data_IF_245177784703
#
_entry.id   IF_245177784703
#
_cell.length_a   1.000
_cell.length_b   1.000
_cell.length_c   1.000
_cell.angle_alpha   90.00
_cell.angle_beta   90.00
_cell.angle_gamma   90.00
#
_symmetry.space_group_name_H-M   'P 1'
#
loop_
_entity.id
_entity.type
_entity.pdbx_description
1 polymer ?
#
# COMPACT_ATOMS: atom_id res chain seq x y z
N UNK A 1 -64.87 -40.97 -35.70
CA UNK A 1 -63.91 -40.45 -34.54
C UNK A 1 -62.76 -40.01 -34.35
N UNK A 2 -63.21 -38.39 -34.38
CA UNK A 2 -61.80 -37.66 -34.63
C UNK A 2 -60.87 -37.65 -33.15
N UNK A 3 -59.57 -38.33 -32.90
CA UNK A 3 -59.25 -37.76 -31.81
C UNK A 3 -58.47 -36.99 -31.77
N UNK A 4 -58.96 -35.99 -30.98
CA UNK A 4 -58.13 -34.61 -30.79
C UNK A 4 -56.43 -35.00 -29.97
N UNK A 5 -55.51 -34.65 -30.51
CA UNK A 5 -54.54 -34.49 -30.26
C UNK A 5 -54.36 -33.17 -29.42
N UNK A 6 -54.46 -32.97 -27.86
CA UNK A 6 -54.05 -31.82 -27.32
C UNK A 6 -52.67 -31.74 -27.13
N UNK A 7 -51.86 -31.03 -27.87
CA UNK A 7 -50.24 -30.78 -27.83
C UNK A 7 -50.48 -30.16 -26.67
N UNK A 8 -49.95 -30.19 -25.24
CA UNK A 8 -49.40 -29.55 -23.99
C UNK A 8 -48.12 -28.96 -24.57
N UNK A 9 -48.19 -27.61 -24.83
CA UNK A 9 -46.99 -27.03 -25.33
C UNK A 9 -46.76 -26.52 -23.97
N UNK A 10 -45.84 -27.46 -23.36
CA UNK A 10 -44.99 -27.13 -21.86
C UNK A 10 -43.92 -25.77 -22.12
N UNK A 11 -44.77 -24.53 -22.44
CA UNK A 11 -43.57 -23.08 -21.68
C UNK A 11 -42.48 -23.57 -20.98
N UNK A 12 -41.31 -24.06 -21.11
CA UNK A 12 -40.85 -23.98 -20.16
C UNK A 12 -40.40 -22.49 -20.41
N UNK A 13 -40.82 -21.71 -19.14
CA UNK A 13 -40.21 -20.73 -18.65
C UNK A 13 -38.81 -20.98 -17.88
N UNK A 14 -37.75 -21.10 -18.80
CA UNK A 14 -36.36 -20.72 -18.06
C UNK A 14 -36.90 -19.54 -17.81
N UNK A 15 -37.17 -19.42 -16.88
CA UNK A 15 -37.03 -17.91 -15.68
C UNK A 15 -35.70 -17.55 -15.74
N UNK A 16 -34.87 -16.93 -16.17
CA UNK A 16 -33.65 -16.40 -15.89
C UNK A 16 -33.95 -15.80 -14.64
N UNK A 17 -32.86 -16.34 -13.68
CA UNK A 17 -33.13 -15.81 -12.61
C UNK A 17 -32.22 -14.72 -12.03
N UNK A 18 -32.95 -13.77 -12.49
CA UNK A 18 -32.65 -11.91 -11.91
C UNK A 18 -33.33 -12.06 -11.22
N UNK A 19 -32.20 -11.53 -10.55
CA UNK A 19 -32.47 -10.49 -9.54
C UNK A 19 -32.73 -9.08 -9.78
N UNK A 20 -34.33 -8.62 -9.66
CA UNK A 20 -35.12 -7.05 -9.80
C UNK A 20 -33.95 -6.19 -9.88
N UNK A 21 -33.59 -6.06 -8.60
CA UNK A 21 -32.57 -4.87 -8.44
C UNK A 21 -31.00 -5.00 -8.64
N UNK A 22 -30.73 -5.73 -9.41
CA UNK A 22 -29.21 -5.92 -10.10
C UNK A 22 -28.82 -4.79 -11.01
N UNK A 23 -29.97 -4.27 -11.80
CA UNK A 23 -30.07 -3.42 -13.14
C UNK A 23 -29.73 -1.96 -12.52
N UNK A 24 -30.21 -1.78 -11.09
CA UNK A 24 -30.40 -0.43 -10.44
C UNK A 24 -28.65 -0.37 -9.59
N UNK A 25 -28.80 -1.43 -8.44
CA UNK A 25 -27.56 -1.89 -8.59
C UNK A 25 -26.12 -1.65 -9.12
N UNK A 26 -26.44 -2.30 -9.91
CA UNK A 26 -24.68 -2.13 -11.24
C UNK A 26 -24.77 -0.51 -11.46
N UNK A 27 -25.94 0.48 -11.56
CA UNK A 27 -25.64 1.87 -12.05
C UNK A 27 -25.41 2.51 -10.83
N UNK A 28 -25.47 2.22 -9.92
CA UNK A 28 -24.68 2.68 -8.30
C UNK A 28 -23.19 2.10 -8.52
N UNK A 29 -22.81 0.82 -8.63
CA UNK A 29 -21.52 0.08 -8.55
C UNK A 29 -20.95 0.92 -9.92
N UNK A 30 -21.76 1.82 -11.10
CA UNK A 30 -20.58 2.58 -12.05
C UNK A 30 -20.71 3.86 -11.65
N UNK A 31 -20.93 4.63 -10.92
CA UNK A 31 -21.37 5.91 -10.34
C UNK A 31 -19.76 5.81 -9.38
N UNK A 32 -19.63 4.62 -8.55
CA UNK A 32 -18.97 4.69 -7.57
C UNK A 32 -17.34 4.70 -8.18
N UNK A 33 -17.25 3.93 -9.52
CA UNK A 33 -16.53 4.15 -10.34
C UNK A 33 -15.80 5.65 -10.89
N UNK A 34 -17.24 6.28 -11.44
CA UNK A 34 -17.25 7.58 -11.75
C UNK A 34 -16.86 8.42 -10.45
N UNK A 35 -16.94 8.34 -9.38
CA UNK A 35 -16.35 9.28 -8.06
C UNK A 35 -14.78 9.39 -9.04
N UNK A 36 -14.12 7.91 -8.37
CA UNK A 36 -12.67 8.43 -8.82
C UNK A 36 -12.21 8.87 -10.21
N UNK A 37 -12.74 8.52 -11.55
CA UNK A 37 -12.67 9.14 -12.56
C UNK A 37 -12.74 10.57 -13.01
N UNK A 38 -13.51 11.31 -11.79
CA UNK A 38 -13.93 12.38 -12.06
C UNK A 38 -13.54 13.15 -10.80
N UNK A 39 -13.25 12.69 -9.87
CA UNK A 39 -13.06 13.66 -8.70
C UNK A 39 -14.02 13.56 -7.29
N UNK A 40 -15.30 13.14 -7.79
CA UNK A 40 -16.30 13.77 -7.39
C UNK A 40 -16.39 13.10 -5.58
N UNK A 41 -16.14 13.91 -4.70
CA UNK A 41 -16.43 13.46 -3.38
C UNK A 41 -18.41 13.41 -3.27
N UNK A 42 -18.62 14.66 -3.76
CA UNK A 42 -20.12 14.66 -3.15
C UNK A 42 -21.20 13.82 -4.01
N UNK A 43 -20.43 13.12 -5.40
CA UNK A 43 -21.43 11.96 -5.62
C UNK A 43 -20.94 10.57 -5.02
N UNK A 44 -19.99 10.46 -3.97
CA UNK A 44 -19.55 9.35 -3.30
C UNK A 44 -20.51 9.31 -2.07
N UNK A 45 -20.32 10.67 -1.76
CA UNK A 45 -21.61 10.77 -0.17
C UNK A 45 -23.21 10.66 -0.55
N UNK A 46 -23.50 10.99 -2.28
CA UNK A 46 -24.82 10.80 -2.71
C UNK A 46 -25.17 9.56 -2.51
N UNK A 47 -24.49 8.22 -3.26
CA UNK A 47 -24.13 7.10 -3.12
C UNK A 47 -24.37 5.79 -2.46
N UNK A 48 -23.18 6.43 -1.20
CA UNK A 48 -22.99 5.58 -0.16
C UNK A 48 -24.15 6.26 1.16
N UNK A 49 -23.86 4.57 1.83
CA UNK A 49 -25.09 4.78 2.94
C UNK A 49 -24.29 5.04 4.33
N UNK A 50 -24.40 5.98 5.10
CA UNK A 50 -24.08 5.99 6.56
C UNK A 50 -23.45 4.91 7.62
N UNK A 51 -24.21 3.93 7.22
CA UNK A 51 -23.89 2.55 7.98
C UNK A 51 -23.23 1.53 6.85
N UNK A 52 -22.18 2.14 6.12
CA UNK A 52 -21.37 1.03 5.03
C UNK A 52 -20.37 1.01 6.24
N UNK A 53 -19.83 -0.28 5.72
CA UNK A 53 -18.57 -0.97 6.03
C UNK A 53 -17.89 -1.59 4.36
N UNK A 54 -16.88 -1.25 4.77
CA UNK A 54 -16.12 -1.25 4.14
C UNK A 54 -14.73 -2.12 4.16
N UNK A 55 -14.76 -3.38 3.59
CA UNK A 55 -13.11 -4.03 3.36
C UNK A 55 -12.09 -2.91 2.64
N UNK A 56 -11.11 -2.28 3.47
CA UNK A 56 -9.84 -1.50 2.77
C UNK A 56 -9.09 -2.18 1.99
N UNK A 57 -8.45 -1.63 1.19
CA UNK A 57 -7.29 -2.43 0.41
C UNK A 57 -5.70 -2.18 1.20
N UNK A 58 -6.32 -1.41 1.87
CA UNK A 58 -4.56 -0.88 2.70
C UNK A 58 -3.96 -1.96 3.20
N UNK A 59 -3.48 -2.38 3.76
CA UNK A 59 -2.30 -3.75 4.54
C UNK A 59 -3.02 -3.76 6.05
N UNK A 60 -3.56 -3.83 6.75
CA UNK A 60 -3.25 -4.17 8.14
C UNK A 60 -4.82 -3.20 8.55
N UNK A 61 -5.53 -2.07 7.61
CA UNK A 61 -6.80 -1.75 7.85
C UNK A 61 -7.81 -2.53 8.69
N UNK A 62 -8.03 -3.88 7.39
CA UNK A 62 -9.41 -4.36 7.46
C UNK A 62 -10.20 -3.93 7.08
N UNK A 63 -11.86 -3.91 7.64
CA UNK A 63 -13.05 -3.67 7.71
C UNK A 63 -13.26 -2.44 8.45
N UNK A 64 -13.89 -1.58 7.85
CA UNK A 64 -13.68 0.48 7.98
C UNK A 64 -14.85 1.08 8.49
N UNK A 65 -14.86 1.68 8.69
CA UNK A 65 -16.68 2.87 8.85
C UNK A 65 -16.76 3.81 7.57
N UNK A 66 -18.06 4.38 7.46
CA UNK A 66 -18.03 5.32 6.02
C UNK A 66 -17.05 6.61 6.50
N UNK A 67 -17.15 7.45 7.35
CA UNK A 67 -16.29 8.10 7.84
C UNK A 67 -14.85 8.24 7.42
N UNK A 68 -14.04 6.65 7.86
CA UNK A 68 -12.74 6.45 7.32
C UNK A 68 -12.81 5.90 5.90
N UNK A 69 -13.95 5.31 5.37
CA UNK A 69 -13.90 4.91 3.54
C UNK A 69 -14.17 6.19 3.41
N UNK A 70 -14.75 7.44 3.87
CA UNK A 70 -14.25 8.18 2.95
C UNK A 70 -13.20 9.43 2.90
N UNK A 71 -12.33 9.19 3.99
CA UNK A 71 -11.20 9.32 4.09
C UNK A 71 -10.43 9.09 3.22
N UNK A 72 -10.26 7.76 2.72
CA UNK A 72 -9.80 6.75 1.78
C UNK A 72 -10.21 7.17 0.56
N UNK A 73 -11.37 7.53 -0.01
CA UNK A 73 -11.72 8.12 -1.46
C UNK A 73 -11.27 9.71 -1.41
N UNK A 74 -10.95 10.37 -0.65
CA UNK A 74 -10.72 11.39 -0.54
C UNK A 74 -9.09 11.86 -0.56
N UNK A 75 -8.43 10.73 0.01
CA UNK A 75 -7.56 10.58 0.04
C UNK A 75 -7.08 10.26 -1.73
N UNK A 76 -7.53 9.30 -2.52
CA UNK A 76 -7.24 8.47 -3.91
C UNK A 76 -7.59 10.08 -4.50
N UNK A 77 -8.71 10.74 -4.50
CA UNK A 77 -9.36 11.95 -5.15
C UNK A 77 -7.66 12.99 -5.22
N UNK A 78 -7.77 13.13 -4.02
CA UNK A 78 -6.96 14.13 -4.04
C UNK A 78 -5.34 14.44 -4.50
N UNK A 79 -4.62 13.12 -4.88
CA UNK A 79 -3.39 12.43 -4.48
C UNK A 79 -3.14 11.89 -6.61
N UNK A 80 -3.50 11.59 -6.85
CA UNK A 80 -4.26 10.77 -8.46
C UNK A 80 -5.01 11.84 -9.37
N UNK A 81 -4.28 12.26 -10.36
CA UNK A 81 -5.03 12.07 -11.63
C UNK A 81 -5.26 11.45 -12.70
N UNK A 82 -6.02 11.44 -13.85
CA UNK A 82 -6.46 10.73 -15.53
C UNK A 82 -7.18 9.55 -14.70
N UNK A 83 -7.41 9.39 -13.61
CA UNK A 83 -7.87 7.79 -13.36
C UNK A 83 -8.99 7.16 -13.89
N UNK A 84 -8.78 6.16 -14.55
CA UNK A 84 -9.64 5.43 -15.05
C UNK A 84 -9.71 3.96 -14.52
N UNK A 85 -10.95 3.27 -15.00
CA UNK A 85 -11.22 2.13 -14.39
C UNK A 85 -11.61 1.17 -15.86
N UNK A 86 -10.01 0.71 -16.36
CA UNK A 86 -10.47 0.16 -17.60
C UNK A 86 -10.86 -1.96 -18.00
N UNK A 87 -11.17 -1.62 -19.07
CA UNK A 87 -12.00 -3.04 -19.39
C UNK A 87 -12.67 -3.54 -18.43
N UNK A 88 -13.76 -3.39 -17.45
CA UNK A 88 -14.63 -3.47 -16.48
C UNK A 88 -15.32 -4.77 -17.22
N UNK A 89 -15.22 -5.45 -16.22
CA UNK A 89 -15.81 -6.90 -16.78
C UNK A 89 -16.83 -6.73 -15.12
N UNK A 90 -18.29 -6.81 -15.25
CA UNK A 90 -19.84 -6.63 -14.15
C UNK A 90 -20.28 -7.97 -14.06
N UNK A 91 -20.19 -8.28 -13.08
CA UNK A 91 -20.90 -9.78 -12.90
C UNK A 91 -22.18 -9.81 -11.68
N UNK A 92 -23.25 -10.28 -11.43
CA UNK A 92 -23.78 -10.51 -10.59
C UNK A 92 -23.29 -11.50 -9.56
N UNK A 93 -23.62 -10.54 -8.06
CA UNK A 93 -23.39 -11.76 -6.99
C UNK A 93 -24.34 -12.79 -6.50
N UNK A 94 -24.01 -13.81 -6.00
CA UNK A 94 -25.27 -14.92 -5.57
C UNK A 94 -25.20 -14.73 -3.94
N UNK A 95 -26.12 -14.99 -3.11
CA UNK A 95 -26.14 -15.75 -2.22
C UNK A 95 -25.80 -17.15 -1.84
N UNK A 96 -24.69 -17.59 -1.32
CA UNK A 96 -23.67 -18.43 -1.06
C UNK A 96 -24.95 -19.92 0.08
N UNK A 97 -26.03 -19.47 0.66
CA UNK A 97 -26.84 -20.99 1.16
C UNK A 97 -27.74 -20.87 -0.18
N UNK A 98 -28.22 -19.91 -0.92
CA UNK A 98 -29.47 -20.68 -1.68
C UNK A 98 -28.94 -20.77 -2.86
N UNK A 99 -27.33 -20.31 -3.46
CA UNK A 99 -27.56 -20.02 -4.44
C UNK A 99 -28.06 -19.52 -5.80
N UNK A 100 -28.75 -18.63 -5.40
CA UNK A 100 -29.71 -17.38 -5.76
C UNK A 100 -29.04 -16.42 -5.98
N UNK A 101 -28.84 -15.62 -7.26
CA UNK A 101 -28.32 -13.67 -7.45
C UNK A 101 -29.50 -13.09 -6.25
N UNK A 102 -28.08 -12.75 -5.65
CA UNK A 102 -28.70 -11.79 -4.62
C UNK A 102 -28.90 -10.21 -4.85
N UNK A 103 -28.59 -9.62 -5.86
CA UNK A 103 -28.52 -8.35 -6.44
C UNK A 103 -27.54 -7.65 -6.05
N UNK A 104 -26.51 -8.03 -5.47
CA UNK A 104 -25.43 -7.47 -5.15
C UNK A 104 -24.15 -7.36 -6.68
N UNK A 105 -23.23 -6.83 -6.76
CA UNK A 105 -22.55 -6.50 -7.60
C UNK A 105 -21.31 -6.90 -7.62
N UNK A 106 -20.33 -7.85 -8.93
CA UNK A 106 -19.02 -7.68 -8.67
C UNK A 106 -18.36 -7.19 -9.62
N UNK A 107 -17.21 -6.65 -9.52
CA UNK A 107 -16.16 -5.93 -10.69
C UNK A 107 -14.97 -6.29 -10.39
N UNK A 108 -14.27 -6.64 -11.90
CA UNK A 108 -12.85 -6.76 -12.17
C UNK A 108 -12.22 -5.83 -13.44
N UNK A 109 -11.85 -5.02 -13.33
CA UNK A 109 -11.11 -3.85 -14.27
C UNK A 109 -9.85 -3.71 -13.63
N UNK A 110 -8.76 -2.87 -14.02
CA UNK A 110 -8.06 -2.38 -14.49
C UNK A 110 -8.20 -0.76 -13.86
N UNK A 111 -7.54 -0.26 -13.20
CA UNK A 111 -7.23 0.93 -12.63
C UNK A 111 -5.88 1.64 -12.96
N UNK A 112 -5.74 3.13 -13.62
CA UNK A 112 -4.67 3.49 -14.22
C UNK A 112 -4.91 4.93 -13.33
N UNK A 113 -3.58 5.55 -13.32
CA UNK A 113 -4.10 7.00 -13.16
C UNK A 113 -2.09 7.46 -12.74
N UNK A 114 -2.65 8.77 -12.48
CA UNK A 114 -0.91 9.93 -12.43
C UNK A 114 -0.74 10.14 -10.95
N UNK A 115 -0.08 9.83 -10.42
CA UNK A 115 0.58 10.62 -8.92
C UNK A 115 0.58 12.07 -9.13
N UNK A 116 -0.09 13.00 -8.57
CA UNK A 116 -0.10 14.47 -8.57
C UNK A 116 1.55 15.05 -8.05
N UNK A 117 2.10 14.38 -7.29
CA UNK A 117 3.40 14.47 -6.74
C UNK A 117 4.61 14.51 -7.49
N UNK A 118 4.50 13.34 -8.12
CA UNK A 118 5.86 12.65 -8.56
C UNK A 118 5.40 12.16 -10.17
N UNK A 119 4.12 12.55 -10.59
CA UNK A 119 4.15 12.39 -12.15
C UNK A 119 4.06 11.42 -12.91
N UNK A 120 4.73 10.49 -11.70
CA UNK A 120 4.31 8.61 -12.11
C UNK A 120 2.75 8.16 -11.86
N UNK A 121 3.38 6.96 -13.13
CA UNK A 121 1.72 6.45 -13.39
C UNK A 121 1.48 5.20 -12.61
N UNK A 122 0.75 4.43 -12.61
CA UNK A 122 0.35 3.12 -12.29
C UNK A 122 -1.01 2.55 -13.35
N UNK A 123 -0.69 0.70 -13.03
CA UNK A 123 -1.73 0.12 -13.45
C UNK A 123 -1.54 -0.88 -12.70
N UNK A 124 -3.39 -0.81 -12.18
CA UNK A 124 -3.18 -1.58 -11.56
C UNK A 124 -4.58 -2.87 -11.31
N UNK A 125 -4.14 -4.21 -11.52
CA UNK A 125 -5.75 -5.17 -11.66
C UNK A 125 -6.12 -5.00 -10.33
N UNK A 126 -7.49 -5.14 -10.28
CA UNK A 126 -8.70 -5.03 -9.09
C UNK A 126 -9.68 -5.70 -9.38
N UNK A 127 -10.15 -6.42 -8.14
CA UNK A 127 -11.52 -6.11 -7.71
C UNK A 127 -12.52 -5.84 -6.66
N UNK A 128 -13.38 -5.78 -6.97
CA UNK A 128 -14.53 -5.18 -6.53
C UNK A 128 -15.88 -5.46 -6.41
N UNK A 129 -16.42 -5.60 -4.68
CA UNK A 129 -17.91 -6.25 -4.83
C UNK A 129 -18.21 -5.11 -3.74
N UNK A 130 -19.89 -5.09 -4.22
CA UNK A 130 -20.35 -3.90 -3.77
C UNK A 130 -22.14 -4.53 -3.09
N UNK A 131 -22.34 -4.34 -1.93
CA UNK A 131 -23.48 -4.71 -1.25
C UNK A 131 -24.53 -3.79 -1.40
N UNK A 132 -25.97 -3.74 -1.46
CA UNK A 132 -26.82 -1.74 -1.38
C UNK A 132 -28.26 -2.50 -0.73
N UNK A 133 -28.50 -1.67 -0.25
CA UNK A 133 -29.83 -1.50 1.01
C UNK A 133 -30.53 0.04 0.61
N UNK A 134 -31.24 0.13 0.42
CA UNK A 134 -32.35 1.17 0.58
C UNK A 134 -32.06 2.12 -0.65
N UNK A 135 -31.28 1.64 -2.01
CA UNK A 135 -31.08 2.25 -3.07
C UNK A 135 -29.59 3.02 -2.96
N UNK A 136 -28.80 2.54 -1.86
CA UNK A 136 -27.45 2.66 -1.53
C UNK A 136 -26.47 2.17 -1.41
N UNK A 137 -25.04 2.42 -1.50
CA UNK A 137 -23.85 0.98 -1.42
C UNK A 137 -24.02 0.85 0.21
N UNK A 138 -23.75 -0.38 0.96
CA UNK A 138 -24.00 -0.63 2.29
C UNK A 138 -22.47 -1.47 2.53
N UNK A 139 -22.00 -1.69 1.34
CA UNK A 139 -20.63 -2.60 1.83
C UNK A 139 -19.85 -2.22 0.10
N UNK A 140 -18.42 -2.36 0.51
CA UNK A 140 -18.04 -1.98 -0.53
C UNK A 140 -16.76 -3.17 -0.11
N UNK A 141 -16.16 -3.73 -1.08
CA UNK A 141 -14.67 -4.32 -0.75
C UNK A 141 -13.88 -4.31 -1.82
N UNK A 142 -12.48 -3.64 -1.87
CA UNK A 142 -11.69 -3.44 -2.05
C UNK A 142 -10.25 -4.55 -2.62
N UNK A 143 -10.05 -5.04 -3.60
CA UNK A 143 -8.96 -5.98 -3.20
C UNK A 143 -8.04 -5.72 -4.76
N UNK A 144 -6.83 -5.45 -3.95
CA UNK A 144 -5.76 -5.08 -5.01
C UNK A 144 -4.86 -4.69 -3.98
N UNK A 145 -3.51 -4.54 -4.90
CA UNK A 145 -2.28 -4.14 -4.32
C UNK A 145 -1.65 -2.38 -4.00
N UNK A 146 -2.58 -1.41 -2.83
CA UNK A 146 -2.93 -0.12 -2.91
C UNK A 146 -1.52 0.12 -2.24
N UNK A 147 -1.31 -0.69 -1.34
CA UNK A 147 0.12 -0.18 -0.45
C UNK A 147 1.74 0.03 -1.60
N UNK A 148 1.37 -1.29 -2.43
CA UNK A 148 2.15 -1.56 -3.68
C UNK A 148 2.53 -0.20 -4.31
N UNK A 149 1.43 -0.24 -4.70
CA UNK A 149 0.57 1.23 -5.76
C UNK A 149 1.16 2.45 -5.07
N UNK A 150 1.03 2.76 -4.04
CA UNK A 150 1.28 4.05 -3.53
C UNK A 150 2.90 4.20 -3.06
N UNK A 151 3.61 3.19 -2.40
CA UNK A 151 4.97 2.73 -2.32
C UNK A 151 5.27 3.35 -3.92
N UNK A 152 4.95 2.76 -4.84
CA UNK A 152 5.64 2.67 -6.09
C UNK A 152 5.34 4.06 -6.68
N UNK A 153 4.46 5.27 -6.82
CA UNK A 153 4.33 6.05 -7.56
C UNK A 153 4.15 7.49 -6.39
N UNK A 154 3.85 7.03 -5.01
CA UNK A 154 3.83 8.12 -4.02
C UNK A 154 5.40 8.99 -4.45
N UNK A 155 5.47 10.51 -3.40
CA UNK A 155 6.61 10.78 -3.16
C UNK A 155 7.75 9.81 -2.61
N UNK A 156 8.97 9.87 -2.91
CA UNK A 156 10.44 9.37 -2.12
C UNK A 156 10.77 10.55 -1.03
N UNK A 157 10.15 10.93 -0.08
CA UNK A 157 10.53 11.44 0.97
C UNK A 157 11.73 11.09 1.74
N UNK A 158 12.15 10.34 1.67
CA UNK A 158 13.47 9.57 2.17
C UNK A 158 15.01 10.15 2.62
N UNK A 159 15.37 10.52 3.64
CA UNK A 159 16.43 10.88 4.15
C UNK A 159 17.75 9.96 4.08
N UNK A 160 18.36 10.38 3.15
CA UNK A 160 19.32 9.36 3.01
C UNK A 160 20.54 9.32 3.13
N UNK A 161 21.09 8.45 5.13
CA UNK A 161 22.26 8.56 5.17
C UNK A 161 23.64 7.62 4.79
N UNK A 162 24.99 7.81 4.47
CA UNK A 162 25.53 7.17 3.88
C UNK A 162 26.70 7.14 4.68
N UNK A 163 26.79 6.30 5.94
CA UNK A 163 27.99 6.35 6.41
C UNK A 163 29.18 5.04 6.31
N UNK A 164 30.17 5.88 5.96
CA UNK A 164 31.16 4.76 5.47
C UNK A 164 32.77 4.82 7.05
N UNK A 165 33.16 3.26 6.59
CA UNK A 165 34.03 2.85 7.85
C UNK A 165 34.93 2.20 7.34
N UNK A 166 36.16 2.65 7.56
CA UNK A 166 37.63 1.46 6.87
C UNK A 166 37.86 1.40 7.87
N UNK A 167 37.73 -0.27 7.87
CA UNK A 167 38.51 -0.93 8.84
C UNK A 167 40.18 -1.49 8.72
N UNK A 168 40.65 -1.57 9.69
CA UNK A 168 42.20 -2.26 9.74
C UNK A 168 42.11 -3.50 9.81
N UNK A 169 43.25 -3.58 8.68
CA UNK A 169 43.18 -4.71 7.92
C UNK A 169 43.49 -6.56 9.14
N UNK A 170 42.83 -7.38 8.64
CA UNK A 170 42.57 -8.30 9.47
C UNK A 170 41.63 -8.13 10.70
N UNK A 171 40.57 -6.90 10.61
CA UNK A 171 39.32 -6.69 11.45
C UNK A 171 38.00 -6.71 11.51
N UNK A 172 38.37 -7.43 9.52
CA UNK A 172 36.39 -7.21 9.24
C UNK A 172 35.77 -8.08 9.93
N UNK A 173 35.85 -9.36 10.47
CA UNK A 173 34.90 -10.40 11.31
C UNK A 173 34.59 -9.23 12.43
N UNK A 174 35.78 -9.29 13.29
CA UNK A 174 35.36 -8.74 14.16
C UNK A 174 34.22 -7.32 14.74
N UNK A 175 34.74 -6.82 13.72
CA UNK A 175 33.76 -5.42 13.29
C UNK A 175 31.90 -5.72 12.80
N UNK A 176 32.52 -7.13 11.85
CA UNK A 176 30.99 -7.84 11.54
C UNK A 176 30.16 -8.16 12.71
N UNK A 177 30.73 -8.86 13.77
CA UNK A 177 30.44 -9.03 14.99
C UNK A 177 29.58 -7.96 15.89
N UNK A 178 30.08 -6.92 16.15
CA UNK A 178 29.91 -5.78 16.73
C UNK A 178 28.66 -5.17 15.81
N UNK A 179 28.94 -4.85 14.89
CA UNK A 179 27.55 -4.67 13.83
C UNK A 179 26.53 -5.19 13.99
N UNK A 180 26.75 -6.44 13.80
CA UNK A 180 25.58 -7.85 14.10
C UNK A 180 24.70 -7.93 15.24
N UNK A 181 25.66 -7.44 16.12
CA UNK A 181 25.94 -7.66 17.63
C UNK A 181 23.73 -6.52 18.42
N UNK A 182 23.24 -7.27 19.05
CA UNK A 182 21.67 -6.28 19.62
C UNK A 182 22.34 -4.66 19.62
N UNK A 183 23.31 -4.59 19.99
CA UNK A 183 23.55 -3.36 20.70
C UNK A 183 24.30 -2.83 18.91
N UNK A 184 24.43 -3.36 18.18
CA UNK A 184 24.96 -2.49 17.26
C UNK A 184 24.33 -2.10 16.08
N UNK A 185 24.14 -2.26 14.67
CA UNK A 185 23.08 -2.44 13.45
C UNK A 185 21.28 -2.57 13.88
N UNK A 186 21.36 -3.40 15.09
CA UNK A 186 19.52 -3.60 15.18
C UNK A 186 19.15 -2.90 15.87
N UNK A 187 20.22 -1.95 16.99
CA UNK A 187 19.50 -1.01 17.93
C UNK A 187 19.35 0.31 16.94
N UNK A 188 19.87 0.49 16.13
CA UNK A 188 20.38 1.77 15.01
C UNK A 188 18.94 1.57 14.46
N UNK A 189 18.77 0.43 13.66
CA UNK A 189 17.56 -0.04 12.72
C UNK A 189 15.92 0.22 14.09
N UNK A 190 16.02 -0.14 15.29
CA UNK A 190 15.22 -0.12 16.14
C UNK A 190 14.75 1.17 16.72
N UNK A 191 16.02 2.50 16.21
CA UNK A 191 15.82 3.62 16.42
C UNK A 191 14.68 4.51 15.85
N UNK A 192 14.17 5.55 16.74
CA UNK A 192 12.74 6.41 16.62
C UNK A 192 13.08 7.42 15.06
N UNK A 193 12.58 7.11 14.12
CA UNK A 193 12.82 7.86 12.75
C UNK A 193 14.03 6.88 11.63
N UNK A 194 14.29 5.76 11.98
CA UNK A 194 14.98 4.77 11.09
C UNK A 194 13.98 3.77 10.51
N UNK A 195 13.96 4.20 9.06
CA UNK A 195 12.91 3.91 8.54
C UNK A 195 13.78 2.33 7.78
N UNK A 196 14.64 2.13 7.22
CA UNK A 196 15.12 1.33 6.81
C UNK A 196 16.94 1.30 6.98
N UNK A 197 17.78 0.24 7.15
CA UNK A 197 18.69 0.41 7.16
C UNK A 197 19.49 -0.86 6.48
N UNK A 198 20.77 -0.33 5.25
CA UNK A 198 21.45 -1.57 4.64
C UNK A 198 23.05 -1.73 5.23
N UNK A 199 23.59 -2.87 5.38
CA UNK A 199 25.27 -2.78 5.26
C UNK A 199 25.55 -3.60 4.20
N UNK A 200 27.04 -2.94 3.59
CA UNK A 200 27.75 -3.73 2.73
C UNK A 200 28.89 -3.24 3.19
N UNK A 201 30.03 -4.15 2.84
CA UNK A 201 31.37 -4.69 2.96
C UNK A 201 31.84 -4.40 1.75
N UNK A 202 33.20 -3.49 1.22
CA UNK A 202 34.06 -3.61 0.15
C UNK A 202 35.32 -4.56 0.29
N UNK A 203 35.83 -5.83 -0.13
CA UNK A 203 36.51 -6.15 0.49
C UNK A 203 38.15 -5.77 -0.17
N UNK A 204 38.02 -4.98 -1.16
CA UNK A 204 39.38 -4.38 -1.88
C UNK A 204 39.68 -3.09 -1.49
N UNK A 205 38.71 -2.38 -0.62
CA UNK A 205 39.20 -1.54 -0.06
C UNK A 205 38.79 -1.51 1.85
N UNK A 206 38.81 -2.43 2.34
CA UNK A 206 38.29 -3.17 3.31
C UNK A 206 37.22 -1.70 4.50
N UNK A 207 36.22 -1.45 3.54
CA UNK A 207 35.41 -0.59 4.24
C UNK A 207 34.04 -0.79 4.10
N UNK A 208 33.17 -0.54 5.22
CA UNK A 208 31.88 -0.69 5.41
C UNK A 208 31.05 0.52 4.88
N UNK A 209 30.16 0.10 4.11
CA UNK A 209 28.99 0.90 3.75
C UNK A 209 27.81 0.96 4.51
N UNK A 210 27.54 1.54 5.04
CA UNK A 210 25.54 1.58 5.64
C UNK A 210 24.96 2.85 5.06
N UNK A 211 24.24 2.31 4.44
CA UNK A 211 23.13 3.18 3.93
C UNK A 211 22.21 3.22 4.79
N UNK A 212 21.71 4.29 5.60
CA UNK A 212 20.45 4.46 6.33
C UNK A 212 19.56 5.41 5.56
N UNK A 213 18.00 5.12 5.90
CA UNK A 213 16.74 5.70 5.83
C UNK A 213 15.84 6.29 6.91
N UNK A 214 16.09 7.28 6.68
CA UNK A 214 15.23 8.24 8.30
C UNK A 214 14.26 8.85 7.55
N UNK A 215 12.85 9.58 8.65
CA UNK A 215 11.93 10.18 8.50
C UNK A 215 12.48 11.44 8.68
N UNK A 216 13.56 12.16 8.82
CA UNK A 216 14.07 13.51 9.40
C UNK A 216 15.44 12.89 9.26
N UNK A 217 16.37 14.28 8.89
CA UNK A 217 17.53 14.62 8.85
C UNK A 217 17.89 14.98 10.89
N UNK A 218 16.90 15.24 11.08
CA UNK A 218 16.65 16.07 12.56
C UNK A 218 16.66 14.60 13.80
N UNK A 219 16.07 13.76 13.39
CA UNK A 219 15.63 12.19 13.44
C UNK A 219 17.29 11.14 13.68
N UNK A 220 17.68 11.67 13.00
CA UNK A 220 19.33 11.30 12.43
C UNK A 220 20.41 11.76 13.21
N UNK A 221 20.27 13.26 13.11
CA UNK A 221 21.02 13.84 14.06
C UNK A 221 21.24 13.68 15.92
N UNK A 222 19.60 13.25 16.10
CA UNK A 222 19.19 12.87 17.23
C UNK A 222 20.08 11.64 17.81
N UNK A 223 19.68 10.65 16.78
CA UNK A 223 20.59 9.06 16.83
C UNK A 223 22.00 8.98 16.81
N UNK A 224 22.31 10.16 16.04
CA UNK A 224 24.16 10.08 16.15
C UNK A 224 24.61 10.62 17.23
N UNK A 225 23.88 12.00 17.72
CA UNK A 225 24.62 12.16 19.06
C UNK A 225 24.38 11.33 20.03
N UNK A 226 23.06 10.80 20.48
CA UNK A 226 22.60 9.74 21.57
C UNK A 226 24.12 8.99 21.28
N UNK A 227 23.99 8.18 19.80
CA UNK A 227 24.83 7.02 19.55
C UNK A 227 26.68 7.18 19.65
N UNK A 228 26.96 8.47 19.81
CA UNK A 228 27.84 8.63 20.06
C UNK A 228 28.40 9.13 21.41
N UNK A 229 27.45 9.59 22.14
CA UNK A 229 27.83 10.27 23.33
C UNK A 229 26.82 9.98 24.63
N UNK A 230 25.95 8.87 24.71
CA UNK A 230 24.77 8.79 25.31
C UNK A 230 24.91 7.37 25.26
N UNK A 231 24.84 6.55 24.57
CA UNK A 231 24.60 5.31 24.59
C UNK A 231 25.45 4.22 25.68
N UNK A 232 24.58 3.97 26.25
CA UNK A 232 25.00 2.99 27.77
C UNK A 232 25.79 1.61 27.06
N UNK A 233 25.89 1.16 25.95
CA UNK A 233 26.52 -0.11 25.32
C UNK A 233 27.37 0.27 25.13
N UNK A 234 28.06 1.44 25.14
CA UNK A 234 29.82 1.93 24.27
C UNK A 234 29.88 1.38 22.99
N UNK A 235 28.84 0.51 21.77
CA UNK A 235 29.14 -0.49 20.93
C UNK A 235 29.91 0.76 20.37
N UNK A 236 29.45 2.35 19.38
CA UNK A 236 30.11 2.74 19.02
C UNK A 236 31.75 3.29 19.20
N UNK A 237 31.93 3.19 20.45
CA UNK A 237 33.44 3.53 20.86
C UNK A 237 34.05 1.78 20.80
N UNK A 238 33.60 1.01 21.07
CA UNK A 238 33.93 -0.75 20.68
C UNK A 238 34.33 -0.87 19.33
N UNK A 239 33.35 -0.50 18.16
CA UNK A 239 34.14 -0.53 17.05
C UNK A 239 34.88 0.63 16.33
N UNK A 240 35.15 1.77 17.02
CA UNK A 240 36.46 2.47 17.01
C UNK A 240 37.56 2.08 16.95
N UNK A 241 37.54 1.30 17.59
CA UNK A 241 39.15 0.46 18.05
C UNK A 241 39.80 -0.02 16.76
N UNK A 242 38.77 -0.58 15.92
CA UNK A 242 38.85 -1.58 14.88
C UNK A 242 39.18 -0.28 13.46
N UNK A 243 38.32 0.70 13.50
CA UNK A 243 38.66 1.77 12.14
C UNK A 243 39.85 2.42 12.19
N UNK A 244 40.38 2.43 11.17
CA UNK A 244 41.69 3.34 10.41
C UNK A 244 41.20 4.88 11.41
N UNK A 245 41.91 5.62 11.79
CA UNK A 245 41.32 6.82 12.01
C UNK A 245 40.67 6.83 13.64
N UNK A 246 40.47 5.99 14.32
CA UNK A 246 39.75 5.55 15.48
C UNK A 246 38.34 6.03 15.13
N UNK A 247 37.63 6.56 16.10
CA UNK A 247 36.61 7.54 15.67
C UNK A 247 36.25 8.23 14.44
N UNK A 248 37.11 9.38 13.90
CA UNK A 248 37.49 9.74 12.87
C UNK A 248 37.24 9.00 11.73
N UNK A 249 37.35 8.12 11.54
CA UNK A 249 37.13 6.70 10.42
C UNK A 249 35.44 6.81 10.36
N UNK A 250 34.71 6.69 11.08
CA UNK A 250 33.51 6.81 10.77
C UNK A 250 33.05 8.46 9.55
N UNK A 251 33.26 8.59 8.88
CA UNK A 251 32.60 9.10 8.20
C UNK A 251 31.17 9.34 7.49
N UNK A 252 30.15 10.33 7.55
CA UNK A 252 28.77 10.33 7.63
C UNK A 252 28.24 11.44 6.24
N UNK A 253 27.30 10.96 5.45
CA UNK A 253 27.14 11.99 5.23
C UNK A 253 25.29 11.90 4.49
N UNK A 254 24.90 12.83 5.00
CA UNK A 254 23.44 13.03 6.03
C UNK A 254 22.83 13.83 5.11
N UNK A 255 23.15 15.06 3.95
CA UNK A 255 22.78 15.79 3.21
C UNK A 255 21.88 14.75 2.01
N UNK A 256 21.46 14.39 1.99
CA UNK A 256 20.96 13.13 0.95
C UNK A 256 19.08 13.08 0.82
N UNK A 257 18.74 13.39 -0.19
CA UNK A 257 17.73 13.08 -0.63
C UNK A 257 17.17 11.69 -1.56
N UNK A 258 16.66 10.73 -0.69
CA UNK A 258 16.70 9.38 -1.84
C UNK A 258 15.43 9.41 -3.08
N UNK A 259 15.68 9.10 -3.67
CA UNK A 259 14.70 8.80 -4.95
C UNK A 259 14.88 7.32 -5.84
N UNK A 260 13.77 7.05 -5.77
CA UNK A 260 13.58 6.08 -6.66
C UNK A 260 14.05 5.85 -8.35
N UNK A 261 14.59 5.26 -8.99
CA UNK A 261 14.93 4.90 -10.54
C UNK A 261 14.39 4.04 -10.60
N UNK A 262 12.95 3.96 -12.02
CA UNK A 262 13.00 2.61 -12.25
C UNK A 262 12.98 2.44 -13.37
#
# INVERSE_FOLDING_TARGET
>A
MRKLLIVASIFLFYGCNTNPDYKANLELAKKWVQVFENGDIELWEEIMSEDLLDQAPLYGMGEVDYATSKQIAEFYINNYTDVKFNDPVWLPGIDTGSMTLDGSVRAYGIWTGTSKSTGRTFTLPSYHNFDFADGKIVYTGEYFDATGMTSSVGPVDRKVVVATMKVKEGNYEKVKELLDAETGLPTTRAYDGCTHLEATFNEENNTYFIIEYWESFEKYNAYLDWRLNDDPSGAADEIFKYLVGGRNGLVTNANNIGYKFY
#
